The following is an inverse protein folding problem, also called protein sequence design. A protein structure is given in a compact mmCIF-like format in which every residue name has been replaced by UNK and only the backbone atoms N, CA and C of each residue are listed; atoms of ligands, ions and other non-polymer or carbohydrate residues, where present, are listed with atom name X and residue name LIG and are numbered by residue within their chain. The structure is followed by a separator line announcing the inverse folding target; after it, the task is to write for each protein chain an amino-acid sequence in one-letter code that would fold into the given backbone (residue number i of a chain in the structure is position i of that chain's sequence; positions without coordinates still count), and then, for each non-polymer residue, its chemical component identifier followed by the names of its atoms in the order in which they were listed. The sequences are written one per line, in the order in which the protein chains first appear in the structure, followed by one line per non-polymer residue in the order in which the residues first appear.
data_IF_679954218925
#
_entry.id   IF_679954218925
#
_cell.length_a   1.000
_cell.length_b   1.000
_cell.length_c   1.000
_cell.angle_alpha   90.00
_cell.angle_beta   90.00
_cell.angle_gamma   90.00
#
_symmetry.space_group_name_H-M   'P 1'
#
loop_
_entity.id
_entity.type
_entity.pdbx_description
1 polymer ?
#
# COMPACT_ATOMS: atom_id res chain seq x y z
N UNK A 1 -10.33 7.83 -15.05
CA UNK A 1 -9.30 8.78 -14.97
C UNK A 1 -9.60 9.83 -14.25
N UNK A 2 -9.85 9.73 -13.02
CA UNK A 2 -9.77 11.04 -12.43
C UNK A 2 -8.39 12.15 -11.94
N UNK A 3 -8.14 12.47 -12.78
CA UNK A 3 -6.94 13.66 -12.64
C UNK A 3 -7.11 14.55 -11.68
N UNK A 4 -6.65 14.32 -10.17
CA UNK A 4 -7.09 15.23 -9.47
C UNK A 4 -6.01 16.58 -9.89
N UNK A 5 -6.89 17.75 -10.19
CA UNK A 5 -6.19 19.44 -10.29
C UNK A 5 -5.49 19.70 -9.43
N UNK A 6 -4.31 19.62 -9.50
CA UNK A 6 -3.55 20.23 -8.42
C UNK A 6 -3.52 21.55 -8.27
N UNK A 7 -4.10 22.50 -7.69
CA UNK A 7 -4.43 24.04 -7.62
C UNK A 7 -2.99 24.28 -7.47
N UNK A 8 -2.00 25.16 -8.89
CA UNK A 8 -1.07 25.54 -8.71
C UNK A 8 -1.60 27.37 -8.46
N UNK A 9 -1.22 27.50 -6.97
CA UNK A 9 -1.14 29.01 -6.46
C UNK A 9 0.10 29.73 -7.17
N UNK A 10 -0.48 30.66 -7.86
CA UNK A 10 1.00 31.40 -8.36
C UNK A 10 0.45 33.04 -7.27
N UNK A 11 1.37 32.59 -6.78
CA UNK A 11 1.80 33.92 -5.85
C UNK A 11 2.83 34.57 -7.13
N UNK A 12 2.67 35.86 -7.38
CA UNK A 12 3.08 36.23 -7.94
C UNK A 12 3.60 37.62 -6.84
N UNK A 13 4.87 37.42 -6.66
CA UNK A 13 5.67 38.81 -5.76
C UNK A 13 6.62 39.82 -6.70
N UNK A 14 6.24 40.84 -6.64
CA UNK A 14 6.99 41.90 -7.59
C UNK A 14 8.38 42.01 -7.07
N UNK A 15 9.04 42.28 -8.18
CA UNK A 15 10.70 42.89 -7.89
C UNK A 15 11.60 41.92 -7.38
N UNK A 16 12.43 41.28 -8.34
CA UNK A 16 13.78 40.82 -7.81
C UNK A 16 14.06 39.56 -7.31
N UNK A 17 12.86 38.95 -6.65
CA UNK A 17 12.82 37.40 -6.36
C UNK A 17 12.59 36.08 -7.13
N UNK A 18 13.80 35.01 -6.91
CA UNK A 18 14.04 33.76 -7.28
C UNK A 18 11.97 32.81 -7.23
N UNK A 19 12.03 32.75 -8.47
CA UNK A 19 10.68 31.99 -8.58
C UNK A 19 10.86 30.47 -7.89
N UNK A 20 10.41 30.07 -6.80
CA UNK A 20 10.59 28.70 -6.18
C UNK A 20 9.73 28.09 -6.67
N UNK A 21 9.32 27.28 -7.59
CA UNK A 21 8.14 26.22 -7.96
C UNK A 21 8.53 25.41 -6.96
N UNK A 22 8.00 25.43 -5.69
CA UNK A 22 7.97 23.74 -5.02
C UNK A 22 7.39 22.78 -5.47
N UNK A 23 7.72 21.80 -6.33
CA UNK A 23 7.23 21.27 -6.43
C UNK A 23 7.16 19.74 -5.79
N UNK A 24 6.76 20.29 -4.32
CA UNK A 24 6.84 19.35 -3.34
C UNK A 24 5.71 18.76 -3.05
N UNK A 25 5.41 17.72 -3.78
CA UNK A 25 4.16 16.52 -4.23
C UNK A 25 3.84 15.88 -5.33
N UNK A 26 4.98 15.22 -6.26
CA UNK A 26 5.27 14.64 -7.11
C UNK A 26 6.08 13.67 -6.52
N UNK A 27 6.82 14.25 -5.73
CA UNK A 27 8.02 12.80 -5.60
C UNK A 27 8.39 12.64 -3.79
N UNK A 28 7.26 13.58 -3.23
CA UNK A 28 7.35 13.09 -1.99
C UNK A 28 7.21 11.73 -0.81
N UNK A 29 8.78 11.07 -0.68
CA UNK A 29 7.89 9.92 0.30
C UNK A 29 7.25 10.70 1.93
N UNK A 30 6.12 11.38 1.26
CA UNK A 30 5.49 12.00 2.70
C UNK A 30 3.94 11.07 3.03
N UNK A 31 4.04 10.03 2.17
CA UNK A 31 2.47 8.98 2.26
C UNK A 31 3.55 7.91 3.31
N UNK A 32 3.28 8.33 4.80
CA UNK A 32 3.35 7.80 5.80
C UNK A 32 2.33 6.53 5.58
N UNK A 33 2.94 5.51 5.37
CA UNK A 33 2.18 4.64 4.95
C UNK A 33 2.00 3.54 6.26
N UNK A 34 0.92 3.10 7.01
CA UNK A 34 0.92 2.46 7.84
C UNK A 34 1.78 1.05 7.68
N UNK A 35 2.77 0.93 9.00
CA UNK A 35 3.14 -0.18 8.52
C UNK A 35 2.69 -1.27 10.00
N UNK A 36 2.81 -2.29 9.89
CA UNK A 36 2.83 -3.35 11.28
C UNK A 36 3.58 -4.63 11.27
N UNK A 37 4.23 -4.78 12.38
CA UNK A 37 4.80 -5.99 12.47
C UNK A 37 4.06 -7.15 12.56
N UNK A 38 5.04 -8.53 11.97
CA UNK A 38 3.93 -9.68 11.50
C UNK A 38 3.33 -10.18 13.03
N UNK A 39 3.95 -9.56 14.33
CA UNK A 39 3.80 -9.89 15.71
C UNK A 39 2.34 -8.97 15.88
N UNK A 40 2.67 -7.84 15.86
CA UNK A 40 1.56 -6.85 16.03
C UNK A 40 0.21 -7.45 15.43
N UNK A 41 0.09 -7.33 13.97
CA UNK A 41 -0.53 -8.16 12.85
C UNK A 41 -1.61 -9.22 13.42
N UNK A 42 -0.36 -10.13 13.62
CA UNK A 42 -1.17 -11.57 13.88
C UNK A 42 -1.28 -11.63 15.43
N UNK A 43 -1.48 -10.70 16.31
CA UNK A 43 -2.24 -10.50 17.37
C UNK A 43 -3.56 -9.44 16.92
N UNK A 44 -3.97 -8.92 16.58
CA UNK A 44 -4.80 -7.83 15.91
C UNK A 44 -5.61 -9.14 14.81
N UNK A 45 -4.96 -9.61 14.28
CA UNK A 45 -5.88 -10.67 12.93
C UNK A 45 -6.65 -11.55 13.82
N UNK A 46 -7.61 -11.62 13.81
CA UNK A 46 -8.40 -12.87 13.74
C UNK A 46 -9.33 -13.55 12.54
N UNK A 47 -9.85 -14.44 12.16
CA UNK A 47 -10.48 -15.17 11.09
C UNK A 47 -12.00 -14.28 10.88
N UNK A 48 -12.19 -13.62 11.88
CA UNK A 48 -13.33 -13.24 12.28
C UNK A 48 -13.49 -11.49 11.90
N UNK A 49 -11.76 -10.86 11.44
CA UNK A 49 -11.71 -9.78 11.68
C UNK A 49 -11.68 -8.67 9.71
N UNK A 50 -12.35 -8.09 10.31
CA UNK A 50 -12.30 -7.30 8.79
C UNK A 50 -11.64 -7.29 7.98
N UNK A 51 -10.24 -7.34 8.58
CA UNK A 51 -9.21 -6.93 7.47
C UNK A 51 -9.15 -7.90 6.05
N UNK A 52 -8.83 -6.99 4.67
CA UNK A 52 -9.00 -7.80 3.63
C UNK A 52 -7.17 -7.87 3.50
N UNK A 53 -6.54 -9.19 3.03
CA UNK A 53 -5.14 -9.65 3.18
C UNK A 53 -5.00 -9.76 1.30
N UNK A 54 -3.78 -8.57 1.17
CA UNK A 54 -3.03 -8.37 -0.48
C UNK A 54 -2.15 -9.34 -0.58
N UNK A 55 -2.15 -10.07 -1.43
CA UNK A 55 -0.48 -10.44 -1.50
C UNK A 55 -0.38 -10.19 -2.76
N UNK A 56 1.11 -9.68 -2.83
CA UNK A 56 1.49 -8.85 -4.13
C UNK A 56 2.60 -9.76 -4.76
N UNK A 57 2.81 -11.15 -4.22
CA UNK A 57 3.44 -11.80 -4.42
C UNK A 57 3.68 -12.53 -6.36
N UNK A 58 4.02 -12.90 -6.96
CA UNK A 58 3.90 -13.89 -8.49
C UNK A 58 2.99 -14.80 -8.02
N UNK A 59 2.38 -15.78 -8.75
CA UNK A 59 1.63 -17.05 -9.04
C UNK A 59 2.83 -17.90 -8.45
N UNK A 60 3.45 -17.90 -9.46
CA UNK A 60 4.36 -18.87 -8.63
C UNK A 60 5.46 -18.96 -7.42
N UNK A 61 5.68 -17.80 -7.06
CA UNK A 61 6.00 -17.64 -5.47
C UNK A 61 4.77 -18.04 -4.52
N UNK A 62 3.49 -17.63 -4.77
CA UNK A 62 2.12 -18.14 -3.81
C UNK A 62 2.16 -19.34 -3.80
N UNK A 63 2.11 -20.18 -5.18
CA UNK A 63 2.00 -22.11 -5.32
C UNK A 63 3.05 -22.64 -4.55
N UNK A 64 4.39 -22.26 -4.54
CA UNK A 64 5.69 -22.56 -3.43
C UNK A 64 5.19 -22.54 -2.17
N UNK A 65 4.83 -21.30 -2.15
CA UNK A 65 4.89 -20.99 -0.22
C UNK A 65 3.38 -20.47 -0.01
N UNK A 66 2.16 -20.84 -0.31
CA UNK A 66 1.40 -20.12 0.29
C UNK A 66 1.31 -19.16 1.57
N UNK A 67 0.85 -17.91 1.33
CA UNK A 67 0.53 -17.18 2.68
C UNK A 67 0.08 -17.97 3.62
N UNK A 68 0.43 -17.20 5.64
CA UNK A 68 0.16 -18.03 6.37
C UNK A 68 -1.56 -17.70 6.45
N UNK A 69 -2.12 -16.87 5.73
CA UNK A 69 -3.21 -16.68 6.37
C UNK A 69 -4.29 -17.58 5.35
N UNK A 70 -5.64 -17.51 5.25
CA UNK A 70 -6.71 -18.86 4.54
C UNK A 70 -7.06 -17.57 2.98
N UNK A 71 -7.56 -16.45 4.28
CA UNK A 71 -8.64 -15.58 3.17
C UNK A 71 -7.70 -14.57 2.60
N UNK A 72 -6.52 -14.48 1.92
CA UNK A 72 -5.47 -14.18 1.00
C UNK A 72 -6.12 -13.94 -0.59
N UNK A 73 -6.11 -12.83 -0.98
CA UNK A 73 -6.16 -12.87 -2.24
C UNK A 73 -4.92 -12.05 -3.02
N UNK A 74 -4.65 -12.91 -3.57
CA UNK A 74 -3.50 -12.40 -4.90
C UNK A 74 -3.83 -11.62 -5.91
N UNK A 75 -3.44 -10.67 -5.57
CA UNK A 75 -2.48 -9.73 -7.23
C UNK A 75 -1.24 -9.41 -7.17
N UNK A 76 -0.53 -9.58 -8.12
CA UNK A 76 0.68 -9.36 -8.58
C UNK A 76 1.20 -8.03 -8.27
N UNK A 77 1.72 -7.26 -7.49
CA UNK A 77 2.88 -6.09 -7.70
C UNK A 77 2.49 -5.58 -8.91
N UNK A 78 3.12 -6.02 -10.04
CA UNK A 78 2.98 -5.44 -11.61
C UNK A 78 1.45 -5.36 -12.21
N UNK A 79 0.63 -5.98 -11.72
CA UNK A 79 -0.76 -5.68 -12.06
C UNK A 79 -1.55 -5.51 -11.09
N UNK A 80 -1.18 -4.48 -9.92
CA UNK A 80 -2.04 -4.01 -8.64
C UNK A 80 -2.90 -2.62 -8.87
N UNK A 81 -1.82 -2.17 -10.21
CA UNK A 81 -2.28 -0.56 -10.74
C UNK A 81 -3.87 -0.59 -11.27
N UNK A 82 -3.82 -1.76 -12.24
CA UNK A 82 -4.77 -2.22 -13.36
C UNK A 82 -5.81 -2.86 -12.84
N UNK A 83 -5.79 -3.93 -11.53
CA UNK A 83 -6.00 -4.74 -11.12
C UNK A 83 -7.03 -4.39 -9.75
N UNK A 84 -7.15 -2.80 -9.24
CA UNK A 84 -7.02 -2.59 -8.03
C UNK A 84 -8.79 -2.41 -8.28
N UNK A 85 -9.50 -1.81 -8.92
CA UNK A 85 -10.89 -1.72 -8.78
C UNK A 85 -11.34 -3.37 -8.74
N UNK A 86 -11.25 -4.41 -8.87
CA UNK A 86 -11.41 -5.55 -8.78
C UNK A 86 -11.91 -5.58 -7.24
N UNK A 87 -11.29 -4.68 -6.18
CA UNK A 87 -11.04 -4.52 -4.27
C UNK A 87 -12.29 -3.80 -4.63
N UNK A 88 -12.65 -2.68 -5.15
CA UNK A 88 -14.47 -2.02 -4.40
C UNK A 88 -15.50 -2.35 -3.25
N UNK A 89 -15.71 -4.07 -4.31
CA UNK A 89 -16.81 -4.65 -2.97
C UNK A 89 -15.43 -4.81 -1.37
N UNK A 90 -14.70 -3.95 -1.06
CA UNK A 90 -14.27 -3.99 0.14
C UNK A 90 -13.42 -2.47 0.87
N UNK A 91 -14.24 -1.50 -0.35
CA UNK A 91 -13.71 -0.39 -0.24
C UNK A 91 -13.54 0.53 1.29
N UNK A 92 -14.71 -0.11 2.28
CA UNK A 92 -14.80 0.60 3.49
C UNK A 92 -14.10 -0.70 4.28
N UNK A 93 -13.28 -1.41 4.12
CA UNK A 93 -12.63 -2.65 5.06
C UNK A 93 -10.95 -2.44 4.81
N UNK A 94 -10.23 -1.81 6.15
CA UNK A 94 -8.87 -1.98 6.00
C UNK A 94 -7.94 -3.29 5.41
N UNK A 95 -6.80 -2.58 4.56
CA UNK A 95 -6.27 -3.55 3.65
C UNK A 95 -5.15 -4.21 4.50
N UNK A 96 -4.44 -5.18 4.59
CA UNK A 96 -2.89 -5.79 5.00
C UNK A 96 -1.97 -6.01 3.62
N UNK A 97 -1.37 -5.72 3.03
CA UNK A 97 -0.61 -5.83 1.69
C UNK A 97 0.62 -6.96 2.21
N UNK A 98 1.10 -7.71 1.56
CA UNK A 98 1.21 -8.85 2.12
C UNK A 98 2.93 -9.13 0.95
N UNK A 99 3.96 -9.42 1.58
CA UNK A 99 5.20 -9.97 0.75
C UNK A 99 6.23 -10.77 1.64
N UNK A 100 6.97 -11.27 0.93
CA UNK A 100 8.44 -11.67 1.86
C UNK A 100 8.83 -11.09 2.81
N UNK A 101 9.44 -9.58 1.95
CA UNK A 101 10.55 -8.84 2.62
C UNK A 101 10.07 -7.43 3.08
N UNK A 102 8.49 -6.99 3.21
CA UNK A 102 8.37 -5.92 2.83
C UNK A 102 8.23 -5.05 1.98
N UNK A 103 9.20 -4.81 1.57
CA UNK A 103 9.35 -4.16 0.45
C UNK A 103 8.15 -3.78 -0.87
N UNK A 104 8.16 -4.89 -1.52
CA UNK A 104 6.87 -4.69 -2.36
C UNK A 104 5.46 -4.77 -1.69
N UNK A 105 5.36 -5.00 -0.42
CA UNK A 105 4.38 -4.70 0.09
C UNK A 105 3.90 -3.22 0.57
N UNK A 106 4.47 -2.96 0.64
CA UNK A 106 5.03 -1.03 1.04
C UNK A 106 4.77 -0.26 -0.12
N UNK A 107 4.95 -1.26 -1.11
CA UNK A 107 4.86 -0.20 -2.69
C UNK A 107 3.53 -0.49 -3.20
N UNK A 108 3.07 -2.02 -2.63
CA UNK A 108 1.19 -2.38 -2.96
C UNK A 108 0.28 -1.39 -1.94
N UNK A 109 0.93 -1.35 -0.98
CA UNK A 109 0.20 -0.75 0.21
C UNK A 109 0.09 1.19 -0.84
N UNK A 110 0.98 1.78 -1.19
CA UNK A 110 0.90 2.91 -1.78
C UNK A 110 -0.05 3.07 -3.19
N UNK A 111 -0.26 1.93 -4.12
CA UNK A 111 -0.72 2.16 -5.22
C UNK A 111 -2.01 2.07 -4.34
N UNK A 112 -2.69 1.05 -3.64
CA UNK A 112 -3.85 0.87 -3.21
C UNK A 112 -4.58 2.32 -2.33
N UNK A 113 -3.87 2.73 -1.85
CA UNK A 113 -3.84 4.12 -0.90
C UNK A 113 -3.92 5.26 -1.88
N UNK A 114 -3.37 5.12 -3.19
CA UNK A 114 -3.53 6.07 -4.38
C UNK A 114 -4.96 6.11 -4.89
N UNK A 115 -5.38 4.91 -4.94
CA UNK A 115 -6.60 4.22 -5.66
C UNK A 115 -7.72 4.68 -4.42
N UNK A 116 -7.44 5.55 -3.18
CA UNK A 116 -8.41 5.36 -2.08
C UNK A 116 -9.23 4.82 -1.03
N UNK A 117 -7.94 2.99 -1.11
CA UNK A 117 -8.32 2.13 0.05
C UNK A 117 -7.36 2.12 0.88
N UNK A 118 -7.65 1.94 2.25
CA UNK A 118 -7.54 2.02 3.58
C UNK A 118 -6.21 1.27 3.78
N UNK A 119 -5.32 0.84 3.00
CA UNK A 119 -4.01 0.22 3.03
C UNK A 119 -2.77 0.30 4.06
N UNK A 120 -2.39 -0.61 4.68
CA UNK A 120 -1.45 -0.79 5.49
C UNK A 120 -0.55 -1.87 4.50
N UNK A 121 0.55 -1.63 4.87
CA UNK A 121 1.98 -2.87 4.83
C UNK A 121 3.01 -3.52 5.81
N UNK A 122 2.76 -4.78 5.77
CA UNK A 122 3.76 -5.49 6.44
C UNK A 122 5.31 -5.30 6.48
N UNK A 123 5.54 -4.77 7.41
CA UNK A 123 7.28 -4.42 7.81
C UNK A 123 7.80 -5.61 8.01
N UNK A 124 9.29 -5.93 7.36
CA UNK A 124 9.74 -7.19 7.50
C UNK A 124 9.40 -8.27 6.89
N UNK A 125 7.78 -8.23 6.42
CA UNK A 125 6.87 -9.38 5.37
C UNK A 125 6.98 -10.37 6.63
N UNK A 126 5.70 -11.08 5.77
CA UNK A 126 5.13 -11.99 6.49
C UNK A 126 5.26 -13.43 6.79
N UNK A 127 6.99 -13.28 6.23
CA UNK A 127 8.16 -14.92 6.69
C UNK A 127 8.56 -14.39 7.98
N UNK A 128 8.68 -13.09 8.19
CA UNK A 128 9.77 -12.50 9.35
C UNK A 128 8.71 -12.73 10.51
N UNK A 129 8.59 -13.98 11.39
CA UNK A 129 8.23 -14.06 12.30
C UNK A 129 9.65 -13.85 13.48
N UNK A 130 9.62 -13.49 14.11
CA UNK A 130 11.04 -13.28 15.12
C UNK A 130 10.84 -14.34 16.24
N UNK A 131 12.32 -14.61 16.00
CA UNK A 131 12.32 -15.82 16.34
C UNK A 131 12.82 -15.89 17.72
N UNK A 132 11.97 -15.79 18.79
CA UNK A 132 12.39 -15.55 20.46
C UNK A 132 13.07 -16.84 20.85
#
# INVERSE_FOLDING_TARGET
MIYRLIAYSLILLGTGGTIYIGVEGIYGDHYDIPALSYESFSRQYSDSSNYILIDVRTESEVASQPAPWSNTIQIPLLSLEDRCMELNKYKDQPMMVLCPTGNRSRQGARVLRLAGFDASYMEKGMFNKERN
#
